data_IF_026796563861
#
_entry.id   IF_026796563861
#
_cell.length_a   1.000
_cell.length_b   1.000
_cell.length_c   1.000
_cell.angle_alpha   90.00
_cell.angle_beta   90.00
_cell.angle_gamma   90.00
#
_symmetry.space_group_name_H-M   'P 1'
#
loop_
_entity.id
_entity.type
_entity.pdbx_description
1 polymer ?
#
# COMPACT_ATOMS: atom_id res chain seq x y z
N UNK A 1 -19.77 9.09 75.41
CA UNK A 1 -18.69 9.50 74.36
C UNK A 1 -19.80 9.65 72.99
N UNK A 2 -19.25 10.18 71.85
CA UNK A 2 -19.67 9.23 70.86
C UNK A 2 -20.59 10.41 69.85
N UNK A 3 -21.38 11.23 69.98
CA UNK A 3 -22.42 11.84 69.26
C UNK A 3 -21.39 13.04 68.34
N UNK A 4 -20.65 13.74 68.85
CA UNK A 4 -19.83 15.37 68.40
C UNK A 4 -18.81 14.23 67.36
N UNK A 5 -18.21 12.98 67.95
CA UNK A 5 -17.41 12.64 67.26
C UNK A 5 -17.75 11.77 65.82
N UNK A 6 -19.16 11.36 65.91
CA UNK A 6 -19.39 10.34 64.95
C UNK A 6 -19.85 11.56 63.91
N UNK A 7 -20.10 12.31 63.97
CA UNK A 7 -20.60 13.74 63.37
C UNK A 7 -19.71 14.18 62.69
N UNK A 8 -18.42 14.32 63.03
CA UNK A 8 -17.62 14.70 62.47
C UNK A 8 -16.65 13.77 61.82
N UNK A 9 -16.74 12.66 62.00
CA UNK A 9 -15.95 11.35 61.37
C UNK A 9 -16.93 11.21 60.70
N UNK A 10 -18.26 11.58 60.24
CA UNK A 10 -19.32 11.33 59.45
C UNK A 10 -19.20 12.40 58.33
N UNK A 11 -18.53 13.45 59.19
CA UNK A 11 -18.57 15.13 57.89
C UNK A 11 -16.94 14.79 56.91
N UNK A 12 -16.45 14.00 57.83
CA UNK A 12 -14.66 13.73 56.79
C UNK A 12 -14.86 12.70 55.97
N UNK A 13 -15.54 11.71 56.38
CA UNK A 13 -16.13 10.49 55.36
C UNK A 13 -16.84 11.20 53.85
N UNK A 14 -18.01 11.80 54.41
CA UNK A 14 -18.66 12.71 53.33
C UNK A 14 -17.68 13.17 52.36
N UNK A 15 -16.70 14.41 52.88
CA UNK A 15 -15.87 14.85 52.36
C UNK A 15 -14.64 14.39 51.23
N UNK A 16 -14.37 13.46 52.37
CA UNK A 16 -13.26 12.50 51.27
C UNK A 16 -14.00 11.63 50.12
N UNK A 17 -15.04 11.26 50.28
CA UNK A 17 -15.75 10.22 49.27
C UNK A 17 -16.20 10.98 47.95
N UNK A 18 -16.44 12.63 48.36
CA UNK A 18 -17.10 13.97 46.91
C UNK A 18 -15.41 14.08 46.83
N UNK A 19 -13.96 14.19 47.79
CA UNK A 19 -13.19 14.16 47.00
C UNK A 19 -11.95 13.38 46.21
N UNK A 20 -12.50 12.04 46.60
CA UNK A 20 -12.19 11.04 45.80
C UNK A 20 -12.72 11.03 44.34
N UNK A 21 -14.14 11.04 44.38
CA UNK A 21 -15.22 11.52 43.62
C UNK A 21 -14.58 12.41 42.39
N UNK A 22 -14.32 13.51 42.88
CA UNK A 22 -13.54 14.61 42.02
C UNK A 22 -12.48 14.47 41.34
N UNK A 23 -11.20 13.51 42.18
CA UNK A 23 -9.75 12.94 41.75
C UNK A 23 -10.09 11.73 40.72
N UNK A 24 -11.29 11.08 40.89
CA UNK A 24 -11.26 10.16 39.39
C UNK A 24 -11.67 10.88 38.31
N UNK A 25 -12.97 11.43 38.62
CA UNK A 25 -13.31 12.32 37.40
C UNK A 25 -12.18 13.39 36.60
N UNK A 26 -11.55 13.74 37.46
CA UNK A 26 -10.29 14.47 37.21
C UNK A 26 -9.35 13.73 36.12
N UNK A 27 -9.06 12.72 36.82
CA UNK A 27 -7.77 11.30 36.36
C UNK A 27 -8.12 10.81 35.49
N UNK A 28 -9.28 10.31 35.31
CA UNK A 28 -10.01 9.93 34.35
C UNK A 28 -10.00 10.64 33.05
N UNK A 29 -10.68 11.65 33.34
CA UNK A 29 -10.11 12.74 31.96
C UNK A 29 -9.25 12.86 31.10
N UNK A 30 -8.31 13.15 31.85
CA UNK A 30 -6.80 13.51 31.58
C UNK A 30 -6.05 11.89 31.14
N UNK A 31 -6.62 10.97 31.39
CA UNK A 31 -6.37 9.60 30.80
C UNK A 31 -6.82 8.92 29.55
N UNK A 32 -7.82 9.50 29.04
CA UNK A 32 -8.92 9.37 28.23
C UNK A 32 -8.87 10.54 27.37
N UNK A 33 -8.28 11.88 27.14
CA UNK A 33 -7.01 12.80 27.00
C UNK A 33 -5.85 12.16 25.99
N UNK A 34 -5.19 11.75 27.14
CA UNK A 34 -4.13 11.02 26.25
C UNK A 34 -3.80 10.06 25.92
N UNK A 35 -4.68 9.25 26.39
CA UNK A 35 -5.36 7.91 25.34
C UNK A 35 -5.88 8.35 24.04
N UNK A 36 -6.42 9.10 23.85
CA UNK A 36 -7.31 9.63 22.58
C UNK A 36 -6.27 10.22 22.17
N UNK A 37 -5.22 11.17 22.19
CA UNK A 37 -4.13 11.37 21.50
C UNK A 37 -2.92 10.71 21.05
N UNK A 38 -2.36 9.41 21.74
CA UNK A 38 -1.70 8.82 21.44
C UNK A 38 -2.50 7.51 20.72
N UNK A 39 -3.11 7.43 20.90
CA UNK A 39 -3.90 6.51 19.46
C UNK A 39 -4.60 7.14 18.47
N UNK A 40 -4.64 8.63 18.32
CA UNK A 40 -4.29 9.47 16.86
C UNK A 40 -3.53 9.51 16.07
N UNK A 41 -2.39 9.48 17.17
CA UNK A 41 -0.69 9.28 17.00
C UNK A 41 -0.06 8.32 15.93
N UNK A 42 -0.44 7.54 16.99
CA UNK A 42 -0.35 5.68 16.44
C UNK A 42 -1.04 5.53 15.37
N UNK A 43 -1.97 6.11 15.08
CA UNK A 43 -2.79 5.64 13.80
C UNK A 43 -2.52 6.52 12.56
N UNK A 44 -1.79 7.87 13.00
CA UNK A 44 -1.48 7.97 11.80
C UNK A 44 0.11 8.04 11.45
N UNK A 45 1.01 6.83 12.18
CA UNK A 45 1.96 6.16 12.12
C UNK A 45 2.13 5.06 11.62
N UNK A 46 0.92 4.52 12.20
CA UNK A 46 1.21 2.70 12.18
C UNK A 46 -0.09 2.21 11.97
N UNK A 47 -0.04 1.13 11.01
CA UNK A 47 -1.23 0.14 11.19
C UNK A 47 -1.97 -0.69 12.28
N UNK A 48 -2.02 -0.13 13.23
CA UNK A 48 -2.32 -1.15 14.53
C UNK A 48 -3.58 -1.71 14.41
N UNK A 49 -3.61 -2.91 14.82
CA UNK A 49 -4.88 -3.40 15.06
C UNK A 49 -5.69 -2.62 16.71
N UNK A 50 -7.18 -2.67 16.05
CA UNK A 50 -8.08 -1.87 16.92
C UNK A 50 -8.22 -2.77 18.53
N UNK A 51 -7.99 -4.15 18.17
CA UNK A 51 -7.56 -5.07 19.60
C UNK A 51 -6.20 -4.34 20.79
N UNK A 52 -5.51 -3.45 20.43
CA UNK A 52 -4.90 -2.34 21.02
C UNK A 52 -5.15 -1.38 21.21
N UNK A 53 -6.27 -0.81 21.05
CA UNK A 53 -6.40 0.55 21.60
C UNK A 53 -8.22 -0.52 22.73
N UNK A 54 -8.28 -1.18 23.15
CA UNK A 54 -9.15 -1.64 24.03
C UNK A 54 -7.95 -2.23 25.23
N UNK A 55 -6.51 -2.13 25.37
CA UNK A 55 -5.53 -2.40 26.09
C UNK A 55 -5.44 -0.90 26.86
N UNK A 56 -5.84 0.42 26.02
CA UNK A 56 -5.69 1.50 26.67
C UNK A 56 -6.77 1.50 27.53
N UNK A 57 -7.85 1.26 27.57
CA UNK A 57 -9.32 1.29 28.53
C UNK A 57 -9.07 0.34 29.89
N UNK A 58 -7.89 -0.71 29.54
CA UNK A 58 -7.37 -1.56 30.79
C UNK A 58 -7.09 -0.18 31.78
N UNK A 59 -5.85 0.81 31.35
CA UNK A 59 -5.42 1.66 31.92
C UNK A 59 -5.89 2.67 32.87
N UNK A 60 -7.39 2.54 32.61
CA UNK A 60 -8.56 3.82 33.20
C UNK A 60 -8.66 3.13 34.70
N UNK A 61 -8.80 2.01 34.80
CA UNK A 61 -8.62 0.97 36.57
C UNK A 61 -7.89 2.04 37.37
N UNK A 62 -6.35 1.87 36.82
CA UNK A 62 -5.35 2.05 37.91
C UNK A 62 -5.10 3.39 38.07
N UNK A 63 -5.77 4.66 37.00
CA UNK A 63 -5.31 6.21 36.87
C UNK A 63 -6.45 6.31 37.80
N UNK A 64 -8.13 6.19 37.88
CA UNK A 64 -8.78 6.12 38.66
C UNK A 64 -8.51 5.88 40.05
N UNK A 65 -7.68 4.42 40.59
CA UNK A 65 -7.66 4.51 41.81
C UNK A 65 -6.79 5.03 42.24
N UNK A 66 -5.69 5.28 41.42
CA UNK A 66 -4.66 6.39 41.98
C UNK A 66 -4.90 7.63 42.25
N UNK A 67 -5.95 8.24 41.51
CA UNK A 67 -6.42 9.39 41.18
C UNK A 67 -7.21 10.23 42.49
N UNK A 68 -8.16 8.73 42.93
CA UNK A 68 -9.19 8.65 44.19
C UNK A 68 -8.25 8.79 45.62
N UNK A 69 -7.15 8.00 45.48
CA UNK A 69 -6.14 7.93 46.55
C UNK A 69 -5.21 9.22 47.34
N UNK A 70 -4.99 9.56 45.27
CA UNK A 70 -4.40 11.13 46.25
C UNK A 70 -4.89 12.58 47.00
N UNK A 71 -6.42 12.47 45.56
CA UNK A 71 -7.79 13.62 46.13
C UNK A 71 -8.26 12.73 47.61
N UNK A 72 -7.98 11.76 48.56
CA UNK A 72 -8.18 11.11 49.60
C UNK A 72 -7.47 11.67 50.67
N UNK A 73 -6.26 11.69 50.35
CA UNK A 73 -4.89 12.13 50.95
C UNK A 73 -4.39 13.54 51.21
N UNK A 74 -5.46 14.21 50.34
CA UNK A 74 -6.04 15.86 50.45
C UNK A 74 -6.73 16.11 51.53
N UNK A 75 -7.51 14.85 51.99
CA UNK A 75 -8.43 15.44 53.30
C UNK A 75 -8.22 16.04 54.19
N UNK A 76 -8.77 17.51 54.78
CA UNK A 76 -8.07 17.98 55.72
C UNK A 76 -8.03 17.03 57.28
N UNK A 77 -7.25 17.45 57.91
CA UNK A 77 -7.24 16.58 59.04
C UNK A 77 -8.71 16.48 60.19
N UNK A 78 -8.39 15.82 61.22
CA UNK A 78 -9.94 16.46 61.95
C UNK A 78 -10.23 17.43 62.79
N UNK A 79 -8.43 17.99 63.15
CA UNK A 79 -8.64 19.20 63.87
C UNK A 79 -9.19 20.38 63.10
N UNK A 80 -8.49 20.36 61.83
CA UNK A 80 -9.17 21.31 60.35
C UNK A 80 -11.30 21.31 60.97
N UNK A 81 -11.31 20.07 60.72
CA UNK A 81 -13.04 20.08 60.83
C UNK A 81 -13.74 20.14 61.53
N UNK A 82 -12.91 19.71 62.68
CA UNK A 82 -13.79 20.15 64.11
C UNK A 82 -13.68 21.63 64.37
N UNK A 83 -12.49 22.66 64.15
CA UNK A 83 -12.46 24.28 63.69
C UNK A 83 -13.39 24.71 63.37
N UNK A 84 -13.48 24.34 61.59
CA UNK A 84 -14.91 24.44 60.84
C UNK A 84 -16.53 24.34 61.39
N UNK A 85 -16.42 22.86 62.34
CA UNK A 85 -17.87 22.69 62.86
C UNK A 85 -18.02 23.80 63.90
N UNK A 86 -16.94 23.81 64.72
CA UNK A 86 -17.01 24.81 65.60
C UNK A 86 -17.62 26.19 65.56
N UNK A 87 -16.87 26.81 64.53
CA UNK A 87 -16.82 28.00 63.94
C UNK A 87 -18.45 28.19 63.25
N UNK A 88 -19.05 27.00 62.52
CA UNK A 88 -20.24 27.28 62.00
C UNK A 88 -21.59 27.15 62.98
N UNK A 89 -21.40 26.39 64.41
CA UNK A 89 -22.38 26.17 65.08
C UNK A 89 -21.91 27.00 66.20
N UNK A 90 -20.95 28.25 66.09
CA UNK A 90 -21.09 29.24 67.29
C UNK A 90 -20.69 29.14 68.90
N UNK A 91 -19.96 27.55 68.97
CA UNK A 91 -19.52 26.69 69.88
C UNK A 91 -18.18 27.32 70.72
N UNK A 92 -17.92 28.36 70.27
CA UNK A 92 -16.86 29.60 71.12
C UNK A 92 -15.81 28.50 70.88
N UNK A 93 -15.25 27.38 70.56
CA UNK A 93 -14.04 26.62 70.83
C UNK A 93 -14.18 25.90 71.44
N UNK A 94 -15.35 24.93 71.87
CA UNK A 94 -15.83 24.03 73.28
C UNK A 94 -16.04 22.71 71.90
N UNK A 95 -16.06 22.28 70.92
CA UNK A 95 -16.16 21.56 70.06
C UNK A 95 -14.16 21.28 69.97
N UNK A 96 -13.27 22.15 70.09
CA UNK A 96 -11.59 22.42 69.99
C UNK A 96 -11.51 21.66 71.36
N UNK A 97 -12.06 22.25 72.56
CA UNK A 97 -11.42 22.02 73.59
C UNK A 97 -11.83 20.36 74.01
N UNK A 98 -13.25 19.68 73.95
CA UNK A 98 -13.55 18.41 73.93
C UNK A 98 -12.27 17.27 73.25
N UNK A 99 -11.31 17.82 72.37
CA UNK A 99 -10.48 17.15 72.34
C UNK A 99 -9.15 16.74 73.37
N UNK A 100 -9.08 17.95 74.53
CA UNK A 100 -8.27 18.11 75.12
C UNK A 100 -8.33 17.79 76.71
N UNK A 101 -9.75 18.37 76.59
CA UNK A 101 -10.22 17.98 78.04
C UNK A 101 -11.61 17.46 78.36
N UNK A 102 -12.06 16.76 79.23
CA UNK A 102 -13.51 15.91 79.08
C UNK A 102 -14.33 17.28 79.82
N UNK A 103 -15.30 17.41 78.86
CA UNK A 103 -15.98 18.82 78.37
C UNK A 103 -17.65 17.97 78.65
N UNK A 104 -17.47 16.91 78.99
CA UNK A 104 -18.76 16.07 79.85
C UNK A 104 -19.73 16.62 80.86
N UNK A 105 -19.36 18.01 81.44
CA UNK A 105 -20.03 18.21 82.43
C UNK A 105 -20.76 19.85 81.59
N UNK A 106 -20.45 19.81 80.18
CA UNK A 106 -21.34 21.00 79.65
C UNK A 106 -21.70 20.25 78.41
N UNK A 107 -21.79 19.22 78.05
CA UNK A 107 -22.91 18.81 77.28
C UNK A 107 -24.52 19.17 77.03
N UNK A 108 -25.13 19.02 78.47
CA UNK A 108 -26.27 19.76 78.28
C UNK A 108 -26.54 21.16 78.20
N UNK A 109 -25.17 21.99 77.99
CA UNK A 109 -25.84 23.52 77.61
C UNK A 109 -24.68 23.97 76.43
N UNK A 110 -24.72 22.95 75.24
CA UNK A 110 -23.99 23.08 74.00
C UNK A 110 -25.15 22.97 73.11
N UNK A 111 -25.51 23.77 72.07
CA UNK A 111 -26.45 24.22 70.74
C UNK A 111 -26.33 22.38 70.06
N UNK A 112 -27.48 22.02 69.86
CA UNK A 112 -27.39 20.50 68.79
C UNK A 112 -26.59 20.72 67.44
N UNK A 113 -25.49 19.81 67.21
CA UNK A 113 -24.75 20.01 66.62
C UNK A 113 -24.97 19.88 65.11
N UNK A 114 -25.26 20.99 64.61
CA UNK A 114 -25.57 20.79 62.97
C UNK A 114 -24.28 20.77 61.94
N UNK A 115 -24.48 19.15 61.16
CA UNK A 115 -23.57 19.24 60.07
C UNK A 115 -23.96 19.94 58.80
N UNK A 116 -22.70 20.68 58.52
CA UNK A 116 -23.24 21.56 57.31
C UNK A 116 -23.36 20.41 56.01
N UNK A 117 -24.20 20.67 55.22
CA UNK A 117 -24.41 20.35 53.90
C UNK A 117 -23.97 20.75 53.01
N UNK A 118 -22.58 19.50 52.68
CA UNK A 118 -21.57 19.91 51.55
C UNK A 118 -22.57 19.42 50.42
N UNK A 119 -22.12 20.86 49.38
CA UNK A 119 -23.04 20.94 48.06
C UNK A 119 -21.90 20.60 46.65
N UNK A 120 -21.85 19.53 46.32
CA UNK A 120 -21.05 19.52 45.53
C UNK A 120 -21.22 20.18 44.23
N UNK A 121 -20.36 21.01 43.99
CA UNK A 121 -20.29 21.70 42.60
C UNK A 121 -19.71 21.60 41.78
N UNK A 122 -19.31 19.94 40.86
CA UNK A 122 -18.98 19.65 40.20
C UNK A 122 -18.44 19.60 38.45
N UNK A 123 -20.06 20.80 37.98
CA UNK A 123 -20.45 20.84 36.88
C UNK A 123 -19.03 21.15 35.80
N UNK A 124 -17.69 21.38 35.95
CA UNK A 124 -16.35 21.60 35.11
C UNK A 124 -15.88 20.45 35.55
N UNK A 125 -15.69 19.29 36.65
CA UNK A 125 -15.59 18.06 36.37
C UNK A 125 -16.19 17.24 36.00
N UNK A 126 -16.98 17.14 35.54
CA UNK A 126 -18.42 16.76 34.74
C UNK A 126 -18.34 17.40 33.65
N UNK A 127 -17.96 17.91 33.02
CA UNK A 127 -18.05 18.53 31.64
C UNK A 127 -16.20 18.58 31.22
N UNK A 128 -15.22 18.38 31.67
CA UNK A 128 -14.62 18.03 31.36
C UNK A 128 -14.24 16.52 31.04
N UNK A 129 -14.88 15.63 31.90
CA UNK A 129 -14.72 14.57 31.27
C UNK A 129 -16.11 13.79 30.50
N UNK A 130 -16.70 14.56 30.21
CA UNK A 130 -17.64 14.22 29.21
C UNK A 130 -16.57 15.12 27.94
N UNK A 131 -16.22 15.44 27.98
CA UNK A 131 -15.59 16.46 26.59
C UNK A 131 -14.38 15.18 26.02
N UNK A 132 -13.67 14.83 27.19
CA UNK A 132 -12.88 13.95 27.05
C UNK A 132 -13.39 12.57 26.49
N UNK A 133 -14.23 11.83 27.10
CA UNK A 133 -14.77 10.89 26.47
C UNK A 133 -15.49 11.45 25.00
N UNK A 134 -16.43 11.99 24.65
CA UNK A 134 -16.58 12.41 23.48
C UNK A 134 -15.07 12.59 22.38
N UNK A 135 -14.10 13.25 22.30
CA UNK A 135 -13.24 13.42 22.01
C UNK A 135 -12.39 11.51 21.92
N UNK A 136 -12.47 10.46 23.10
CA UNK A 136 -12.19 9.51 22.84
C UNK A 136 -12.46 8.40 21.83
N UNK A 137 -14.23 8.32 21.80
CA UNK A 137 -15.19 8.58 21.60
C UNK A 137 -15.27 8.65 19.86
N UNK A 138 -14.94 10.07 19.46
CA UNK A 138 -14.87 10.64 18.00
C UNK A 138 -13.75 9.77 17.48
N UNK A 139 -12.18 9.73 18.22
CA UNK A 139 -11.15 9.06 17.88
C UNK A 139 -11.66 7.65 17.48
N UNK A 140 -12.03 7.21 18.03
CA UNK A 140 -12.55 5.60 18.08
C UNK A 140 -12.94 5.40 16.36
N UNK A 141 -13.94 6.13 16.44
CA UNK A 141 -14.80 6.09 15.46
C UNK A 141 -14.64 6.65 14.33
N UNK A 142 -13.59 7.57 13.80
CA UNK A 142 -12.72 7.68 12.91
C UNK A 142 -12.43 6.18 12.16
N UNK A 143 -12.70 6.09 11.13
CA UNK A 143 -12.71 4.72 10.08
C UNK A 143 -11.27 4.95 9.59
N UNK A 144 -10.54 3.79 9.70
CA UNK A 144 -9.12 3.54 9.33
C UNK A 144 -8.26 3.86 8.28
N UNK A 145 -9.24 3.77 7.18
CA UNK A 145 -9.75 4.59 5.64
C UNK A 145 -9.34 6.17 5.89
N UNK A 146 -9.58 6.71 6.82
CA UNK A 146 -9.02 8.21 6.75
C UNK A 146 -7.91 8.67 7.09
N UNK A 147 -7.00 7.85 7.76
CA UNK A 147 -5.81 7.65 8.45
C UNK A 147 -4.96 6.93 8.22
N UNK A 148 -5.21 6.16 7.33
CA UNK A 148 -4.18 4.93 6.67
C UNK A 148 -3.60 6.05 5.50
N UNK A 149 -3.38 6.96 5.30
CA UNK A 149 -3.12 8.08 4.22
C UNK A 149 -1.77 8.32 4.45
N UNK A 150 -1.25 7.76 5.23
CA UNK A 150 0.32 8.73 5.84
C UNK A 150 1.59 7.67 5.66
N UNK A 151 0.96 6.42 5.20
CA UNK A 151 2.00 5.27 4.93
C UNK A 151 1.88 4.44 4.01
N UNK A 152 2.37 4.57 2.73
CA UNK A 152 2.52 3.69 1.72
C UNK A 152 1.76 2.69 1.12
N UNK A 153 0.69 2.95 0.87
CA UNK A 153 -0.39 2.38 -0.61
C UNK A 153 1.07 2.41 -1.63
N UNK A 154 1.64 1.77 -1.59
CA UNK A 154 2.73 1.58 -2.60
C UNK A 154 1.74 0.36 -3.81
N UNK A 155 1.40 0.61 -4.67
CA UNK A 155 1.17 -0.87 -5.43
C UNK A 155 1.88 -1.69 -5.14
N UNK A 156 1.78 -3.34 -5.64
CA UNK A 156 2.61 -4.28 -6.04
C UNK A 156 2.87 -4.51 -7.21
N UNK A 157 3.73 -4.55 -7.79
CA UNK A 157 3.81 -4.27 -9.53
C UNK A 157 5.06 -5.01 -9.80
N UNK A 158 5.67 -5.48 -8.68
CA UNK A 158 7.29 -5.91 -9.13
C UNK A 158 7.24 -7.00 -9.78
N UNK A 159 6.41 -7.91 -9.40
CA UNK A 159 6.42 -8.98 -10.22
C UNK A 159 5.96 -8.71 -11.66
N UNK A 160 4.88 -8.17 -12.19
CA UNK A 160 4.78 -8.11 -13.86
C UNK A 160 5.45 -7.17 -14.00
N UNK A 161 6.29 -5.89 -13.95
CA UNK A 161 7.38 -5.41 -14.64
C UNK A 161 8.71 -5.96 -14.27
N UNK A 162 8.84 -7.04 -13.59
CA UNK A 162 9.95 -7.69 -13.54
C UNK A 162 10.05 -9.02 -14.79
N UNK A 163 8.76 -9.23 -15.14
CA UNK A 163 7.91 -10.43 -16.23
C UNK A 163 8.15 -9.00 -17.64
N UNK A 164 7.72 -7.96 -17.64
CA UNK A 164 8.30 -7.31 -18.69
C UNK A 164 8.86 -7.06 -19.11
N UNK A 165 10.18 -6.42 -18.15
CA UNK A 165 11.86 -6.49 -18.43
C UNK A 165 12.19 -7.96 -19.06
N UNK A 166 11.72 -8.94 -18.55
CA UNK A 166 12.17 -10.35 -19.18
C UNK A 166 12.07 -10.08 -20.63
N UNK A 167 10.47 -10.21 -20.89
CA UNK A 167 10.05 -10.11 -22.47
C UNK A 167 10.82 -9.51 -23.23
N UNK A 168 11.48 -7.96 -22.82
CA UNK A 168 12.18 -6.63 -23.66
C UNK A 168 13.53 -7.30 -24.00
N UNK A 169 14.26 -7.66 -22.94
CA UNK A 169 14.99 -8.34 -23.01
C UNK A 169 15.12 -9.63 -24.03
N UNK A 170 14.27 -10.50 -23.93
CA UNK A 170 14.14 -11.30 -25.18
C UNK A 170 14.24 -11.01 -26.60
N UNK A 171 13.30 -9.68 -26.83
CA UNK A 171 12.84 -8.66 -27.77
C UNK A 171 13.99 -7.97 -28.24
N UNK A 172 14.96 -7.43 -27.50
CA UNK A 172 16.24 -7.24 -27.60
C UNK A 172 17.50 -7.87 -28.13
N UNK A 173 17.17 -9.46 -27.38
CA UNK A 173 18.56 -10.13 -28.10
C UNK A 173 18.06 -11.16 -29.23
N UNK A 174 16.58 -11.24 -29.82
CA UNK A 174 16.02 -11.33 -31.07
C UNK A 174 16.11 -10.18 -32.51
N UNK A 175 16.47 -9.36 -31.16
CA UNK A 175 17.20 -7.83 -32.52
C UNK A 175 15.75 -7.45 -33.62
N UNK A 176 14.16 -7.58 -32.26
CA UNK A 176 13.15 -7.50 -32.89
C UNK A 176 13.13 -5.46 -32.40
N UNK A 177 13.80 -5.34 -31.34
CA UNK A 177 13.26 -3.94 -31.30
C UNK A 177 14.71 -3.73 -31.02
N UNK A 178 15.34 -1.81 -31.39
CA UNK A 178 16.16 -1.41 -30.93
C UNK A 178 16.90 -1.11 -29.89
N UNK A 179 18.25 -1.46 -29.65
CA UNK A 179 18.76 -1.46 -27.65
C UNK A 179 18.39 -0.04 -27.48
N UNK A 180 18.28 0.90 -27.94
CA UNK A 180 18.08 2.07 -27.61
C UNK A 180 16.29 2.66 -27.44
N UNK A 181 15.25 1.78 -27.80
CA UNK A 181 14.18 1.26 -27.30
C UNK A 181 13.62 1.22 -26.03
N UNK A 182 14.56 -0.21 -26.52
CA UNK A 182 14.38 -1.16 -25.16
C UNK A 182 14.77 -0.16 -23.62
N UNK A 183 16.11 0.47 -24.17
CA UNK A 183 16.38 1.01 -22.71
C UNK A 183 15.45 2.23 -22.67
N UNK A 184 14.69 2.84 -23.01
CA UNK A 184 13.52 3.82 -22.76
C UNK A 184 12.58 2.71 -22.31
N UNK A 185 12.16 1.88 -22.55
CA UNK A 185 11.07 1.22 -21.67
C UNK A 185 11.52 0.88 -20.36
N UNK A 186 12.53 0.13 -20.30
CA UNK A 186 13.41 -0.15 -19.10
C UNK A 186 13.44 1.11 -18.25
N UNK A 187 13.40 2.36 -18.52
CA UNK A 187 13.61 3.61 -17.90
C UNK A 187 12.16 4.00 -17.11
N UNK A 188 11.61 3.41 -18.35
CA UNK A 188 9.72 4.29 -18.37
C UNK A 188 9.13 3.14 -17.15
N UNK A 189 9.64 1.67 -16.85
CA UNK A 189 9.30 0.63 -16.11
C UNK A 189 9.74 1.06 -14.92
N UNK A 190 11.19 1.39 -14.62
CA UNK A 190 11.86 1.61 -13.45
C UNK A 190 10.97 3.02 -12.94
N UNK A 191 10.65 4.57 -13.42
CA UNK A 191 9.92 5.38 -13.20
C UNK A 191 8.89 5.15 -12.43
N UNK A 192 7.62 4.11 -13.02
CA UNK A 192 6.86 3.51 -13.07
C UNK A 192 6.55 2.96 -11.64
N UNK A 193 7.54 2.00 -11.14
CA UNK A 193 7.77 1.03 -10.07
C UNK A 193 7.73 1.88 -8.92
N UNK A 194 9.06 3.05 -9.58
CA UNK A 194 8.62 4.00 -8.37
C UNK A 194 7.68 4.86 -7.93
N UNK A 195 7.01 5.39 -8.86
CA UNK A 195 5.53 6.26 -8.30
C UNK A 195 4.26 5.40 -8.68
N UNK A 196 4.42 4.19 -8.37
CA UNK A 196 3.36 3.10 -8.52
C UNK A 196 2.61 3.31 -6.86
N UNK A 197 1.53 4.30 -6.92
CA UNK A 197 0.86 4.55 -5.76
C UNK A 197 -0.72 3.70 -5.92
N UNK A 198 -0.40 3.10 -4.95
CA UNK A 198 -2.26 2.45 -4.54
C UNK A 198 -3.31 3.18 -4.50
N UNK A 199 -2.64 4.42 -4.18
CA UNK A 199 -4.14 5.34 -4.19
C UNK A 199 -4.72 5.80 -5.90
N UNK A 200 -3.44 5.00 -6.89
CA UNK A 200 -4.84 5.33 -7.99
C UNK A 200 -4.15 4.34 -9.07
N UNK A 201 -4.79 3.11 -8.31
CA UNK A 201 -4.17 1.88 -9.20
C UNK A 201 -4.62 1.88 -10.51
N UNK A 202 -5.57 2.35 -10.58
CA UNK A 202 -6.25 2.27 -12.55
C UNK A 202 -5.24 2.63 -12.95
N UNK A 203 -4.53 4.34 -13.24
CA UNK A 203 -3.46 4.75 -14.20
C UNK A 203 -1.90 3.84 -14.16
N UNK A 204 -1.37 3.57 -12.84
CA UNK A 204 -0.75 2.64 -12.82
C UNK A 204 -0.62 1.18 -13.53
N UNK A 205 -2.08 0.66 -13.91
CA UNK A 205 -2.18 -0.31 -14.67
C UNK A 205 -2.58 -0.01 -15.73
N UNK A 206 -2.92 1.03 -16.30
CA UNK A 206 -3.38 1.53 -17.70
C UNK A 206 -1.90 1.91 -18.52
N UNK A 207 -0.99 2.43 -17.25
CA UNK A 207 0.49 2.86 -18.18
C UNK A 207 0.88 1.33 -18.06
N UNK A 208 0.65 0.07 -17.61
CA UNK A 208 1.52 -0.96 -17.68
C UNK A 208 0.95 -1.94 -18.75
N UNK A 209 -0.57 -1.60 -18.90
CA UNK A 209 -0.91 -2.33 -20.18
C UNK A 209 -0.65 -1.58 -21.65
N UNK A 210 -0.39 -0.61 -21.61
CA UNK A 210 0.35 0.76 -22.90
C UNK A 210 2.10 -0.06 -22.90
N UNK A 211 2.70 -0.41 -21.94
CA UNK A 211 3.76 -0.76 -22.22
C UNK A 211 4.15 -2.28 -22.47
N UNK A 212 3.28 -2.91 -22.47
CA UNK A 212 2.72 -4.51 -22.62
C UNK A 212 2.44 -4.80 -23.85
N UNK A 213 1.55 -3.51 -24.29
CA UNK A 213 0.87 -3.69 -25.74
C UNK A 213 2.07 -3.00 -26.24
N UNK A 214 2.81 -2.51 -26.24
CA UNK A 214 3.54 -2.11 -27.45
C UNK A 214 4.13 -2.91 -27.62
N UNK A 215 5.39 -3.88 -26.48
CA UNK A 215 6.39 -5.10 -26.77
C UNK A 215 5.49 -6.38 -27.22
N UNK A 216 4.01 -6.46 -26.99
CA UNK A 216 3.56 -7.68 -27.95
C UNK A 216 3.64 -7.34 -29.22
N UNK A 217 2.73 -6.06 -29.33
CA UNK A 217 2.75 -5.45 -30.95
C UNK A 217 3.77 -5.67 -31.55
N UNK A 218 5.20 -5.25 -31.53
CA UNK A 218 6.28 -5.36 -32.24
C UNK A 218 6.37 -7.42 -32.47
N UNK A 219 6.86 -7.76 -31.36
CA UNK A 219 6.73 -8.95 -31.79
C UNK A 219 5.39 -9.83 -32.68
N UNK A 220 4.23 -9.26 -32.63
CA UNK A 220 3.40 -9.85 -33.08
C UNK A 220 3.53 -9.60 -34.80
N UNK A 221 4.10 -8.62 -34.95
CA UNK A 221 4.00 -7.44 -36.21
C UNK A 221 5.37 -8.50 -37.16
N UNK A 222 6.32 -8.61 -36.28
CA UNK A 222 7.64 -9.26 -36.92
C UNK A 222 7.71 -11.47 -36.89
N UNK A 223 6.00 -11.91 -36.10
CA UNK A 223 6.19 -13.01 -36.15
C UNK A 223 4.97 -12.90 -37.56
N UNK A 224 4.54 -11.85 -38.04
CA UNK A 224 3.48 -11.55 -39.15
C UNK A 224 4.74 -11.37 -40.37
N UNK A 225 5.50 -10.97 -40.27
CA UNK A 225 6.17 -10.71 -40.90
C UNK A 225 6.95 -11.99 -41.89
N UNK A 226 7.54 -12.67 -40.49
CA UNK A 226 8.01 -14.00 -40.77
C UNK A 226 7.53 -14.80 -41.33
N UNK A 227 5.92 -15.22 -40.93
CA UNK A 227 4.89 -15.83 -41.74
C UNK A 227 4.88 -15.65 -43.10
N UNK A 228 4.49 -14.30 -43.12
CA UNK A 228 4.10 -14.25 -44.52
C UNK A 228 5.17 -14.30 -45.44
N UNK A 229 6.55 -14.01 -45.16
CA UNK A 229 7.85 -14.70 -45.71
C UNK A 229 8.27 -16.10 -45.97
N UNK A 230 7.80 -17.29 -44.70
CA UNK A 230 7.98 -18.21 -45.11
C UNK A 230 6.51 -19.05 -46.24
N UNK A 231 5.92 -18.18 -46.00
CA UNK A 231 4.42 -18.57 -47.09
C UNK A 231 4.74 -18.50 -48.30
N UNK A 232 5.65 -17.13 -48.66
CA UNK A 232 6.18 -16.55 -49.74
C UNK A 232 6.94 -18.12 -50.79
N UNK A 233 8.28 -17.87 -49.42
CA UNK A 233 9.10 -19.13 -49.60
C UNK A 233 8.75 -20.49 -49.98
N UNK A 234 7.57 -20.95 -49.56
CA UNK A 234 7.19 -22.10 -49.50
C UNK A 234 6.04 -22.20 -50.42
N UNK A 235 5.46 -21.55 -51.27
CA UNK A 235 4.85 -20.92 -52.29
C UNK A 235 5.82 -21.02 -53.63
N UNK A 236 6.89 -20.50 -53.68
CA UNK A 236 8.38 -20.75 -54.43
C UNK A 236 8.86 -22.22 -54.74
N UNK A 237 8.87 -22.69 -53.30
CA UNK A 237 9.27 -24.13 -53.43
C UNK A 237 8.17 -24.85 -53.80
N UNK A 238 7.04 -24.58 -53.62
CA UNK A 238 6.33 -25.53 -54.43
C UNK A 238 6.27 -25.03 -56.20
N UNK A 239 6.53 -24.36 -56.60
CA UNK A 239 6.29 -23.85 -57.93
C UNK A 239 7.57 -24.42 -58.67
N UNK A 240 9.20 -24.37 -57.76
CA UNK A 240 10.42 -24.79 -58.32
C UNK A 240 9.93 -26.51 -58.25
N UNK A 241 9.44 -26.67 -57.36
CA UNK A 241 9.44 -28.66 -57.30
C UNK A 241 8.72 -28.71 -58.79
N UNK A 242 7.15 -28.21 -58.68
CA UNK A 242 6.32 -28.44 -60.04
C UNK A 242 7.23 -28.43 -61.11
N UNK A 243 8.00 -27.55 -61.36
CA UNK A 243 8.57 -27.24 -63.13
C UNK A 243 9.96 -28.11 -63.12
N UNK A 244 10.39 -28.82 -61.93
CA UNK A 244 11.73 -29.70 -62.00
C UNK A 244 10.60 -31.05 -62.37
N UNK A 245 9.64 -31.25 -62.00
CA UNK A 245 8.80 -32.85 -61.95
C UNK A 245 8.48 -32.70 -63.81
N UNK A 246 7.84 -31.75 -64.17
CA UNK A 246 7.40 -31.46 -65.42
C UNK A 246 9.09 -31.50 -66.40
N UNK A 247 10.19 -31.06 -66.16
CA UNK A 247 11.04 -31.44 -66.90
C UNK A 247 11.79 -32.38 -67.05
N UNK A 248 11.97 -33.66 -65.65
CA UNK A 248 12.00 -34.65 -65.95
C UNK A 248 10.86 -35.69 -66.00
N UNK A 249 9.67 -35.60 -66.61
CA UNK A 249 8.76 -36.29 -67.20
C UNK A 249 8.72 -35.95 -68.80
N UNK A 250 8.51 -34.86 -68.95
CA UNK A 250 8.30 -34.27 -70.89
C UNK A 250 9.21 -33.80 -70.99
N UNK A 251 10.52 -34.06 -70.61
CA UNK A 251 11.86 -33.45 -71.41
C UNK A 251 11.72 -31.78 -72.09
N UNK A 252 11.48 -31.08 -71.46
CA UNK A 252 11.00 -29.64 -71.56
C UNK A 252 11.95 -29.29 -72.19
N UNK A 253 11.96 -28.35 -73.41
CA UNK A 253 12.60 -28.09 -74.23
C UNK A 253 13.50 -26.51 -74.06
N UNK A 254 14.98 -26.50 -74.11
CA UNK A 254 15.50 -25.53 -73.63
C UNK A 254 15.09 -24.31 -73.28
N UNK A 255 14.03 -23.56 -74.50
CA UNK A 255 13.63 -22.63 -74.30
C UNK A 255 12.27 -22.36 -73.34
N UNK A 256 11.27 -23.60 -72.83
CA UNK A 256 10.36 -23.63 -72.16
C UNK A 256 11.08 -23.33 -70.79
N UNK A 257 12.17 -24.22 -70.31
CA UNK A 257 12.79 -24.54 -69.27
C UNK A 257 13.44 -22.95 -68.57
N UNK A 258 14.07 -22.25 -70.11
CA UNK A 258 14.12 -20.89 -69.45
C UNK A 258 13.52 -19.92 -69.29
N UNK A 259 12.29 -19.88 -69.91
CA UNK A 259 10.66 -19.52 -69.64
C UNK A 259 10.54 -19.19 -68.19
N UNK A 260 10.38 -20.58 -67.72
CA UNK A 260 10.13 -20.62 -66.77
C UNK A 260 10.60 -20.55 -65.38
N UNK A 261 11.88 -20.95 -65.66
CA UNK A 261 13.11 -19.96 -64.43
C UNK A 261 13.55 -18.58 -64.32
N UNK A 262 12.95 -17.56 -65.76
CA UNK A 262 12.78 -16.65 -65.97
C UNK A 262 11.58 -15.77 -64.83
N UNK A 263 10.02 -16.63 -64.97
CA UNK A 263 8.78 -16.24 -64.50
C UNK A 263 9.20 -16.67 -62.90
N UNK A 264 9.97 -17.65 -62.58
CA UNK A 264 10.11 -17.90 -60.99
C UNK A 264 11.06 -17.08 -60.59
N UNK A 265 12.57 -16.24 -61.01
CA UNK A 265 12.94 -15.22 -60.86
C UNK A 265 12.15 -13.81 -60.76
N UNK A 266 11.47 -13.54 -61.33
CA UNK A 266 10.33 -12.64 -61.46
C UNK A 266 9.29 -12.50 -60.42
N UNK A 267 9.06 -13.82 -60.01
CA UNK A 267 8.23 -14.25 -58.46
C UNK A 267 9.07 -13.60 -57.12
N UNK A 268 10.31 -14.18 -57.06
CA UNK A 268 11.56 -13.91 -56.56
C UNK A 268 11.93 -12.54 -55.85
N UNK A 269 11.84 -12.02 -57.19
CA UNK A 269 12.01 -9.83 -57.30
C UNK A 269 11.46 -9.82 -56.88
N UNK A 270 9.94 -9.97 -57.40
CA UNK A 270 8.45 -9.10 -56.89
C UNK A 270 8.16 -9.21 -55.17
N UNK A 271 8.52 -10.62 -54.65
CA UNK A 271 8.51 -11.15 -53.53
C UNK A 271 9.52 -10.38 -52.37
N UNK A 272 10.55 -9.20 -52.81
CA UNK A 272 11.63 -9.00 -52.11
C UNK A 272 12.08 -9.74 -51.90
N UNK A 273 12.45 -10.66 -52.24
CA UNK A 273 13.34 -12.24 -51.48
C UNK A 273 14.78 -12.51 -52.04
N UNK A 274 14.62 -11.56 -53.01
CA UNK A 274 16.22 -11.21 -53.85
C UNK A 274 17.45 -10.71 -52.45
N UNK A 275 17.38 -9.70 -51.86
CA UNK A 275 17.72 -9.45 -50.97
C UNK A 275 18.23 -10.48 -49.14
N UNK A 276 17.34 -11.03 -48.99
CA UNK A 276 17.53 -11.56 -48.11
C UNK A 276 17.99 -13.22 -48.70
N UNK A 277 18.17 -13.87 -49.50
CA UNK A 277 19.09 -15.28 -50.36
C UNK A 277 20.41 -14.51 -50.37
N UNK A 278 20.33 -13.45 -50.76
CA UNK A 278 21.77 -12.74 -50.24
C UNK A 278 22.12 -12.35 -48.85
N UNK A 279 21.72 -12.50 -48.17
CA UNK A 279 21.84 -12.64 -46.70
C UNK A 279 22.80 -13.40 -45.81
N UNK A 280 24.23 -12.75 -45.70
CA UNK A 280 25.19 -13.87 -45.46
C UNK A 280 25.31 -14.63 -44.43
N UNK A 281 23.98 -14.19 -43.35
CA UNK A 281 23.63 -15.46 -41.76
C UNK A 281 22.96 -16.57 -42.78
N UNK A 282 22.20 -16.42 -43.69
CA UNK A 282 21.05 -17.31 -44.06
C UNK A 282 22.08 -18.61 -45.33
N UNK A 283 23.08 -17.75 -45.72
CA UNK A 283 23.73 -18.56 -46.62
C UNK A 283 24.51 -19.39 -45.92
N UNK A 284 25.13 -18.82 -45.03
CA UNK A 284 26.35 -19.71 -43.98
C UNK A 284 25.22 -20.84 -42.98
N UNK A 285 23.90 -20.89 -42.58
CA UNK A 285 23.28 -21.57 -42.21
C UNK A 285 22.75 -22.74 -43.00
N UNK A 286 22.85 -22.37 -44.74
CA UNK A 286 22.33 -23.40 -45.29
C UNK A 286 23.34 -24.47 -46.77
N UNK A 287 24.72 -23.16 -46.08
CA UNK A 287 25.67 -23.99 -47.29
C UNK A 287 25.80 -23.98 -48.07
N UNK A 288 25.34 -22.65 -48.06
CA UNK A 288 25.29 -22.34 -49.89
C UNK A 288 25.94 -20.56 -50.24
N UNK A 289 27.19 -21.13 -51.29
CA UNK A 289 27.57 -19.66 -51.05
C UNK A 289 27.60 -18.80 -52.14
N UNK A 290 27.30 -17.60 -51.08
CA UNK A 290 26.02 -16.90 -51.71
C UNK A 290 26.12 -16.14 -53.37
N UNK A 291 27.70 -15.81 -53.55
CA UNK A 291 28.00 -15.42 -54.49
C UNK A 291 28.11 -16.53 -55.61
N UNK A 292 28.09 -17.49 -55.50
CA UNK A 292 27.05 -18.23 -57.20
C UNK A 292 25.74 -18.57 -57.01
N UNK A 293 25.08 -18.50 -56.02
CA UNK A 293 23.39 -18.13 -56.31
C UNK A 293 23.04 -16.73 -56.93
N UNK A 294 23.64 -15.71 -56.60
CA UNK A 294 24.01 -14.31 -57.40
C UNK A 294 23.96 -14.44 -58.49
N UNK A 295 25.44 -15.01 -59.01
CA UNK A 295 26.02 -15.38 -60.59
C UNK A 295 24.83 -16.40 -61.34
N UNK A 296 24.06 -17.11 -60.91
CA UNK A 296 23.03 -18.19 -61.14
C UNK A 296 21.47 -17.66 -61.20
N UNK A 297 21.23 -16.51 -60.67
CA UNK A 297 20.46 -15.86 -60.84
C UNK A 297 20.84 -14.52 -61.75
N UNK A 298 21.73 -14.11 -61.94
CA UNK A 298 22.17 -12.85 -62.94
C UNK A 298 22.21 -13.82 -64.20
N UNK A 299 22.69 -14.84 -64.47
CA UNK A 299 22.96 -15.51 -65.29
C UNK A 299 21.28 -16.14 -66.23
N UNK A 300 20.72 -16.26 -64.48
CA UNK A 300 19.23 -16.99 -65.26
C UNK A 300 18.16 -15.90 -66.34
N UNK A 301 18.64 -14.45 -65.35
CA UNK A 301 17.67 -13.19 -65.69
C UNK A 301 18.24 -12.93 -67.15
N UNK A 302 19.72 -13.21 -67.68
CA UNK A 302 20.16 -12.68 -68.66
C UNK A 302 19.88 -13.71 -70.05
N UNK A 303 18.82 -14.95 -69.52
CA UNK A 303 19.17 -15.90 -70.24
C UNK A 303 20.26 -17.38 -71.15
N UNK A 304 21.25 -16.59 -70.56
CA UNK A 304 22.54 -17.71 -71.20
C UNK A 304 22.49 -18.90 -70.32
N UNK A 305 21.79 -19.71 -70.12
CA UNK A 305 22.20 -21.37 -69.66
C UNK A 305 22.64 -21.89 -71.30
N UNK A 306 23.83 -22.26 -71.04
CA UNK A 306 24.37 -23.36 -71.61
C UNK A 306 24.33 -24.74 -70.90
N UNK A 307 23.93 -26.02 -71.63
CA UNK A 307 23.68 -27.30 -71.26
C UNK A 307 24.69 -27.68 -70.02
N UNK A 308 26.22 -27.16 -70.35
CA UNK A 308 27.22 -27.93 -69.35
C UNK A 308 27.84 -27.04 -68.15
N UNK A 309 26.39 -26.26 -67.78
CA UNK A 309 26.76 -25.69 -66.55
C UNK A 309 25.81 -25.99 -65.25
N UNK A 310 25.07 -26.89 -65.95
CA UNK A 310 23.56 -27.69 -64.98
C UNK A 310 24.54 -29.12 -64.94
N UNK A 311 25.51 -29.44 -64.30
CA UNK A 311 26.03 -30.73 -64.51
C UNK A 311 27.19 -30.96 -63.63
N UNK A 312 27.73 -29.99 -62.59
CA UNK A 312 28.39 -30.77 -61.47
C UNK A 312 27.53 -29.69 -60.25
#
# INVERSE_FOLDING_TARGET
>A
MDVAGNAIAGLRRKLAFWLAARGVLIASAAWLYLLGTVTLVLRSCTSLPQSYLLLGFLGLLPVATAGAFVAARRCPSQAIIRALMDNTNKCGGLLMADETVDMSAWRGRIPSVSAPTIRWRGKRSSYLFIVALAFAVVVAAVPERYTSGLGRARLEIGDVVEELVSQIEVLEKENIIEEDESAELNETLDKLRDEASGRDPVKTWEALDHIAAAASGAAQKTAEDALSQTRDLTELASAADALAELALENGLTPEGLAASMKELSAMMDLAGLQDMLLDEQLADQLGLDPAMLAQLLDQCALGNLTPEQLQQ
#
